data_IF_673177637026
#
_entry.id   IF_673177637026
#
_cell.length_a   1.000
_cell.length_b   1.000
_cell.length_c   1.000
_cell.angle_alpha   90.00
_cell.angle_beta   90.00
_cell.angle_gamma   90.00
#
_symmetry.space_group_name_H-M   'P 1'
#
loop_
_entity.id
_entity.type
_entity.pdbx_description
1 polymer ?
#
# COMPACT_ATOMS: atom_id res chain seq x y z
N UNK A 1 11.80 6.27 -26.53
CA UNK A 1 11.12 5.51 -27.29
C UNK A 1 11.74 3.79 -26.94
N UNK A 2 11.61 3.54 -25.32
CA UNK A 2 11.79 2.23 -25.50
C UNK A 2 10.48 0.70 -25.56
N UNK A 3 11.38 0.07 -25.74
CA UNK A 3 9.95 -0.91 -25.74
C UNK A 3 9.38 -1.67 -24.49
N UNK A 4 9.03 -1.90 -24.08
CA UNK A 4 8.20 -2.13 -22.71
C UNK A 4 7.69 -3.87 -22.71
N UNK A 5 8.13 -4.55 -21.38
CA UNK A 5 7.38 -5.53 -21.03
C UNK A 5 6.94 -6.07 -19.67
N UNK A 6 5.70 -5.33 -19.46
CA UNK A 6 5.24 -5.26 -18.37
C UNK A 6 4.79 -6.40 -17.85
N UNK A 7 4.81 -7.12 -16.62
CA UNK A 7 4.22 -8.10 -15.36
C UNK A 7 3.45 -7.02 -14.75
N UNK A 8 2.36 -7.31 -14.75
CA UNK A 8 1.60 -7.00 -13.52
C UNK A 8 1.02 -7.51 -12.25
N UNK A 9 0.65 -7.34 -11.10
CA UNK A 9 0.43 -8.01 -9.72
C UNK A 9 -0.40 -9.16 -10.20
N UNK A 10 -0.23 -10.23 -9.68
CA UNK A 10 -1.55 -11.37 -9.84
C UNK A 10 -3.06 -11.01 -9.63
N UNK A 11 -2.62 -10.45 -9.02
CA UNK A 11 -3.61 -9.95 -8.17
C UNK A 11 -4.76 -9.15 -8.82
N UNK A 12 -4.34 -8.61 -9.85
CA UNK A 12 -5.07 -7.01 -10.35
C UNK A 12 -4.23 -6.57 -11.88
N UNK A 13 -4.50 -8.27 -13.03
CA UNK A 13 -4.53 -7.98 -14.16
C UNK A 13 -4.87 -6.76 -14.96
N UNK A 14 -6.15 -6.72 -14.80
CA UNK A 14 -7.48 -7.07 -15.88
C UNK A 14 -6.97 -5.67 -16.46
N UNK A 15 -6.84 -4.34 -15.44
CA UNK A 15 -6.97 -2.86 -16.20
C UNK A 15 -5.55 -2.58 -17.04
N UNK A 16 -4.61 -3.57 -16.82
CA UNK A 16 -3.15 -3.41 -17.88
C UNK A 16 -3.68 -4.27 -18.88
N UNK A 17 -4.40 -5.03 -19.32
CA UNK A 17 -4.83 -5.75 -20.03
C UNK A 17 -5.90 -4.92 -21.08
N UNK A 18 -6.46 -4.35 -20.81
CA UNK A 18 -7.59 -3.37 -20.97
C UNK A 18 -6.87 -2.27 -21.35
N UNK A 19 -6.12 -1.73 -20.93
CA UNK A 19 -5.03 -0.24 -21.27
C UNK A 19 -4.73 -0.81 -22.97
N UNK A 20 -3.50 -1.77 -22.71
CA UNK A 20 -2.94 -2.66 -23.82
C UNK A 20 -3.32 -2.81 -25.05
N UNK A 21 -5.18 -2.68 -25.01
CA UNK A 21 -5.90 -3.29 -26.25
C UNK A 21 -6.11 -1.48 -26.46
N UNK A 22 -6.33 -1.10 -25.86
CA UNK A 22 -6.61 0.49 -26.50
C UNK A 22 -5.11 1.35 -26.70
N UNK A 23 -3.80 1.29 -26.30
CA UNK A 23 -2.60 1.90 -27.12
C UNK A 23 -2.65 0.89 -28.09
N UNK A 24 -2.75 -0.23 -28.20
CA UNK A 24 -2.99 -0.77 -29.90
C UNK A 24 -4.04 -0.33 -30.60
N UNK A 25 -5.26 -0.28 -30.59
CA UNK A 25 -6.26 0.69 -31.12
C UNK A 25 -5.70 1.96 -31.68
N UNK A 26 -4.88 2.68 -30.03
CA UNK A 26 -4.39 3.87 -30.59
C UNK A 26 -3.19 4.16 -31.77
N UNK A 27 -2.99 2.68 -31.89
CA UNK A 27 -1.85 2.60 -33.35
C UNK A 27 -0.33 2.34 -32.59
N UNK A 28 -0.51 2.01 -31.30
CA UNK A 28 0.43 1.64 -30.67
C UNK A 28 1.50 0.68 -31.49
N UNK A 29 2.95 0.84 -32.22
CA UNK A 29 3.49 -0.24 -32.81
C UNK A 29 3.68 -1.76 -32.51
N UNK A 30 3.37 -2.58 -33.11
CA UNK A 30 3.43 -4.54 -32.33
C UNK A 30 4.93 -4.37 -31.51
N UNK A 31 4.69 -5.14 -30.45
CA UNK A 31 5.81 -5.28 -29.49
C UNK A 31 6.38 -4.18 -28.48
N UNK A 32 5.98 -3.22 -29.04
CA UNK A 32 6.24 -1.73 -28.13
C UNK A 32 6.02 -1.77 -26.50
N UNK A 33 4.76 -1.85 -26.85
CA UNK A 33 4.20 -2.79 -25.17
C UNK A 33 3.66 -4.54 -25.09
N UNK A 34 4.32 -4.86 -24.21
CA UNK A 34 3.67 -6.08 -24.27
C UNK A 34 3.34 -6.86 -22.69
N UNK A 35 2.15 -7.23 -22.30
CA UNK A 35 1.84 -7.48 -20.76
C UNK A 35 1.30 -8.68 -20.77
N UNK A 36 1.98 -8.88 -19.76
CA UNK A 36 2.66 -10.64 -19.54
C UNK A 36 2.13 -10.41 -17.89
N UNK A 37 0.91 -11.19 -17.70
CA UNK A 37 0.60 -11.35 -16.42
C UNK A 37 0.67 -12.34 -16.08
N UNK A 38 1.14 -12.95 -14.45
CA UNK A 38 1.92 -14.26 -13.95
C UNK A 38 2.00 -13.55 -12.34
N UNK A 39 2.76 -14.89 -11.48
CA UNK A 39 3.27 -14.79 -10.69
C UNK A 39 4.56 -13.99 -10.50
N UNK A 40 4.83 -13.65 -9.33
CA UNK A 40 5.78 -12.85 -9.02
C UNK A 40 7.26 -13.81 -9.32
N UNK A 41 7.28 -15.01 -8.66
CA UNK A 41 8.45 -16.29 -8.60
C UNK A 41 8.30 -16.60 -10.09
N UNK A 42 7.80 -16.76 -10.73
CA UNK A 42 7.66 -17.20 -12.35
C UNK A 42 8.07 -15.88 -13.50
N UNK A 43 7.09 -15.60 -13.60
CA UNK A 43 6.82 -14.52 -14.88
C UNK A 43 7.84 -13.55 -14.45
N UNK A 44 7.51 -12.74 -12.96
CA UNK A 44 8.89 -11.90 -12.92
C UNK A 44 9.92 -12.04 -12.96
N UNK A 45 10.48 -13.57 -12.08
CA UNK A 45 12.18 -13.65 -12.13
C UNK A 45 11.99 -14.20 -13.17
N UNK A 46 12.04 -14.97 -14.54
CA UNK A 46 12.20 -15.04 -15.75
C UNK A 46 12.20 -13.40 -16.59
N UNK A 47 11.95 -12.70 -16.24
CA UNK A 47 12.11 -10.85 -17.00
C UNK A 47 12.95 -10.36 -15.82
N UNK A 48 13.29 -10.24 -14.76
CA UNK A 48 14.67 -10.11 -14.18
C UNK A 48 15.88 -10.67 -14.77
N UNK A 49 15.70 -11.70 -15.05
CA UNK A 49 17.55 -13.19 -15.11
C UNK A 49 17.58 -12.69 -16.48
N UNK A 50 16.28 -12.28 -17.59
CA UNK A 50 16.54 -12.20 -18.74
C UNK A 50 17.98 -11.58 -19.56
N UNK A 51 18.72 -12.25 -20.23
CA UNK A 51 19.56 -11.25 -20.99
C UNK A 51 19.78 -10.50 -21.95
N UNK A 52 18.27 -10.58 -22.72
CA UNK A 52 18.19 -9.17 -23.77
C UNK A 52 17.09 -8.40 -22.97
N UNK A 53 17.09 -7.95 -21.74
CA UNK A 53 16.31 -6.84 -21.16
C UNK A 53 17.77 -5.79 -20.49
N UNK A 54 17.72 -4.73 -21.12
CA UNK A 54 18.16 -3.55 -20.68
C UNK A 54 18.18 -3.13 -19.26
N UNK A 55 17.38 -3.00 -18.98
CA UNK A 55 16.52 -2.47 -17.46
C UNK A 55 15.51 -2.98 -16.90
N UNK A 56 15.76 -2.71 -15.56
CA UNK A 56 14.23 -2.96 -14.97
C UNK A 56 13.91 -1.99 -14.27
N UNK A 57 12.51 -1.83 -14.20
CA UNK A 57 11.79 -0.95 -12.93
C UNK A 57 10.92 -1.68 -12.13
N UNK A 58 10.83 -1.69 -10.71
CA UNK A 58 10.12 -2.29 -10.01
C UNK A 58 9.51 -1.71 -8.83
N UNK A 59 8.50 -1.30 -8.41
CA UNK A 59 7.41 -1.44 -7.75
C UNK A 59 7.32 -2.25 -6.70
N UNK A 60 7.18 -2.35 -5.28
CA UNK A 60 6.49 -3.13 -4.35
C UNK A 60 7.05 -3.72 -2.69
N UNK A 61 7.46 -4.87 -2.61
CA UNK A 61 7.58 -5.34 -1.37
C UNK A 61 9.60 -5.35 -1.25
N UNK A 62 10.41 -4.45 -0.03
CA UNK A 62 11.14 -4.45 0.34
C UNK A 62 12.46 -5.86 -0.01
N UNK A 63 11.60 -6.81 0.56
CA UNK A 63 12.18 -7.99 0.36
C UNK A 63 12.08 -8.67 -1.26
N UNK A 64 11.29 -8.01 -2.10
CA UNK A 64 11.37 -8.41 -3.28
C UNK A 64 12.23 -7.53 -4.24
N UNK A 65 11.99 -6.76 -4.06
CA UNK A 65 13.00 -5.26 -4.36
C UNK A 65 14.89 -5.83 -4.21
N UNK A 66 14.97 -6.72 -3.34
CA UNK A 66 16.45 -6.99 -3.00
C UNK A 66 16.29 -8.71 -4.06
N UNK A 67 15.29 -9.37 -4.25
CA UNK A 67 15.47 -10.92 -4.95
C UNK A 67 16.02 -9.88 -6.24
N UNK A 68 15.10 -9.08 -6.85
CA UNK A 68 15.39 -8.23 -8.49
C UNK A 68 17.01 -7.46 -8.56
N UNK A 69 17.49 -7.06 -7.60
CA UNK A 69 18.54 -6.49 -7.39
C UNK A 69 19.69 -8.01 -7.47
N UNK A 70 19.66 -9.06 -6.69
CA UNK A 70 20.29 -10.08 -6.84
C UNK A 70 20.25 -10.88 -8.47
N UNK A 71 19.06 -10.75 -9.10
CA UNK A 71 18.88 -11.71 -10.67
C UNK A 71 19.39 -10.50 -11.85
N UNK A 72 19.16 -9.42 -11.34
CA UNK A 72 19.67 -8.40 -12.16
C UNK A 72 21.07 -8.60 -12.47
N UNK A 73 21.87 -8.78 -10.91
CA UNK A 73 23.07 -8.49 -10.70
C UNK A 73 23.85 -10.17 -11.09
N UNK A 74 23.23 -10.87 -11.35
CA UNK A 74 23.63 -12.47 -11.47
C UNK A 74 23.34 -12.99 -12.91
N UNK A 75 22.91 -12.08 -14.00
CA UNK A 75 22.52 -11.96 -15.38
C UNK A 75 23.35 -11.65 -15.57
N UNK A 76 23.07 -10.09 -16.92
CA UNK A 76 23.33 -9.43 -17.40
C UNK A 76 23.91 -7.33 -16.64
N UNK A 77 23.65 -7.54 -15.04
CA UNK A 77 23.86 -6.64 -14.78
C UNK A 77 23.67 -4.97 -15.49
N UNK A 78 22.23 -5.50 -15.87
CA UNK A 78 21.17 -4.26 -16.18
C UNK A 78 20.97 -3.60 -15.03
N UNK A 79 20.92 -1.86 -15.11
CA UNK A 79 20.45 -0.59 -14.37
C UNK A 79 18.67 -0.84 -13.72
N UNK A 80 18.71 -1.35 -12.29
CA UNK A 80 17.64 -1.30 -11.84
C UNK A 80 17.09 0.16 -11.08
N UNK A 81 15.70 -0.02 -10.64
CA UNK A 81 15.55 1.27 -10.56
C UNK A 81 14.08 0.66 -9.17
N UNK A 82 14.04 1.36 -7.79
CA UNK A 82 13.28 0.40 -6.99
C UNK A 82 12.22 1.54 -6.61
N UNK A 83 10.98 1.09 -6.47
CA UNK A 83 9.94 1.74 -5.70
C UNK A 83 9.48 0.98 -4.39
N UNK A 84 10.13 1.35 -2.98
CA UNK A 84 9.70 0.27 -2.29
C UNK A 84 9.08 0.74 -0.99
N UNK A 85 8.87 -0.31 -0.14
CA UNK A 85 7.63 -0.27 1.48
C UNK A 85 8.09 1.22 2.42
N UNK A 86 7.25 1.93 2.48
CA UNK A 86 7.90 3.12 3.39
C UNK A 86 7.17 2.95 4.63
N UNK A 87 7.61 3.84 5.69
CA UNK A 87 7.02 3.71 7.09
C UNK A 87 7.01 5.19 7.68
N UNK A 88 6.26 6.18 6.53
CA UNK A 88 6.35 7.79 6.60
C UNK A 88 6.02 8.52 7.53
N UNK A 89 6.78 8.98 8.75
CA UNK A 89 6.28 9.62 9.59
C UNK A 89 5.23 10.77 9.02
N UNK A 90 4.19 11.02 9.97
CA UNK A 90 3.79 12.77 9.84
C UNK A 90 3.52 13.41 11.28
N UNK A 91 4.19 14.79 11.07
CA UNK A 91 4.19 15.50 12.32
C UNK A 91 3.33 16.33 12.93
N UNK A 92 2.70 16.63 14.14
CA UNK A 92 1.84 17.56 14.24
C UNK A 92 2.65 18.19 15.71
N UNK A 93 3.03 19.54 14.95
CA UNK A 93 3.28 20.96 16.18
C UNK A 93 2.30 21.41 17.45
N UNK A 94 2.40 21.97 17.99
CA UNK A 94 1.97 22.53 19.31
C UNK A 94 1.02 23.76 18.96
N UNK A 95 1.49 24.43 17.62
CA UNK A 95 1.06 25.45 17.00
C UNK A 95 0.09 25.28 15.66
N UNK A 96 -0.20 23.29 15.14
CA UNK A 96 -1.21 23.52 14.24
C UNK A 96 -2.44 23.53 14.99
N UNK A 97 -3.53 23.65 13.73
CA UNK A 97 -4.90 24.12 13.88
C UNK A 97 -5.33 22.03 14.18
N UNK A 98 -5.52 21.46 15.12
CA UNK A 98 -5.67 19.99 15.73
C UNK A 98 -6.90 19.43 14.95
N UNK A 99 -8.37 20.16 14.22
CA UNK A 99 -9.05 19.70 13.45
C UNK A 99 -8.07 19.23 12.33
N UNK A 100 -7.54 20.39 11.38
CA UNK A 100 -7.28 20.15 10.35
C UNK A 100 -6.07 18.85 10.54
N UNK A 101 -5.20 19.27 11.09
CA UNK A 101 -4.13 18.32 11.55
C UNK A 101 -4.58 16.28 11.73
N UNK A 102 -5.91 16.59 11.75
CA UNK A 102 -6.57 15.32 12.26
C UNK A 102 -7.17 14.64 10.50
N UNK A 103 -7.85 15.39 9.96
CA UNK A 103 -7.99 14.98 8.93
C UNK A 103 -7.17 15.04 8.03
N UNK A 104 -5.96 15.89 7.67
CA UNK A 104 -4.77 15.30 7.34
C UNK A 104 -4.27 13.97 7.51
N UNK A 105 -3.64 13.56 8.86
CA UNK A 105 -3.22 12.20 9.04
C UNK A 105 -4.56 11.11 8.90
N UNK A 106 -5.34 11.49 8.89
CA UNK A 106 -6.83 10.31 8.52
C UNK A 106 -6.47 10.40 7.21
N UNK A 107 -6.47 10.96 6.19
CA UNK A 107 -6.24 10.63 4.97
C UNK A 107 -5.23 10.31 4.28
N UNK A 108 -4.13 10.83 5.24
CA UNK A 108 -2.46 10.32 4.73
C UNK A 108 -2.36 8.40 4.98
N UNK A 109 -2.87 7.78 6.04
CA UNK A 109 -3.56 6.66 6.74
C UNK A 109 -3.98 5.91 5.85
N UNK A 110 -5.15 6.61 5.96
CA UNK A 110 -6.49 5.84 5.22
C UNK A 110 -7.08 5.86 3.71
N UNK A 111 -6.12 6.34 3.30
CA UNK A 111 -6.33 6.46 1.68
C UNK A 111 -5.85 4.99 1.05
N UNK A 112 -7.05 4.80 0.07
CA UNK A 112 -6.83 3.62 -0.46
C UNK A 112 -6.93 2.41 0.88
N UNK A 113 -7.31 2.31 1.56
CA UNK A 113 -7.86 1.30 2.98
C UNK A 113 -6.26 0.89 3.84
N UNK A 114 -4.73 2.18 3.43
CA UNK A 114 -3.72 2.15 3.76
C UNK A 114 -2.75 1.48 2.98
N UNK A 115 -3.33 1.14 1.43
CA UNK A 115 -2.53 0.00 0.82
C UNK A 115 -1.97 1.32 0.26
N UNK A 116 -0.83 1.84 0.71
CA UNK A 116 0.07 3.09 -0.35
C UNK A 116 1.08 3.29 0.40
N UNK A 117 2.41 3.06 -0.33
CA UNK A 117 3.65 3.23 0.11
C UNK A 117 4.09 3.94 0.57
N UNK A 118 3.59 5.26 0.87
CA UNK A 118 3.37 6.84 1.47
C UNK A 118 3.15 7.19 2.44
N UNK A 119 2.16 5.92 3.10
CA UNK A 119 0.97 6.04 4.23
C UNK A 119 1.61 6.82 5.51
N UNK A 120 1.08 7.97 5.86
CA UNK A 120 0.99 8.51 7.19
C UNK A 120 1.07 7.53 7.92
N UNK A 121 2.31 6.45 8.52
CA UNK A 121 1.78 5.22 9.27
C UNK A 121 2.27 5.40 10.72
N UNK A 122 2.77 6.73 11.28
CA UNK A 122 4.09 6.83 11.78
C UNK A 122 3.18 8.07 12.45
N UNK A 123 2.24 9.18 13.43
CA UNK A 123 1.78 10.41 13.31
C UNK A 123 2.50 10.70 14.64
N UNK A 124 3.40 11.37 15.02
CA UNK A 124 4.43 11.92 15.87
C UNK A 124 3.28 13.38 16.36
N UNK A 125 2.73 13.40 17.52
CA UNK A 125 1.82 14.91 18.22
C UNK A 125 2.77 15.12 19.03
N UNK A 126 3.08 16.87 18.80
CA UNK A 126 3.48 17.49 20.07
C UNK A 126 2.59 16.62 21.59
N UNK A 127 3.11 17.07 22.62
CA UNK A 127 2.06 16.54 24.19
C UNK A 127 1.39 17.45 24.32
N UNK A 128 1.25 18.76 23.84
CA UNK A 128 0.30 19.95 24.50
C UNK A 128 -0.72 19.52 23.62
N UNK A 129 -0.82 19.36 22.78
CA UNK A 129 -2.39 19.07 21.66
C UNK A 129 -2.31 17.15 21.27
N UNK A 130 -1.81 16.36 22.30
CA UNK A 130 -1.72 14.68 22.05
C UNK A 130 -3.02 14.56 22.10
N UNK A 131 -3.71 15.00 23.74
CA UNK A 131 -4.76 14.32 24.00
C UNK A 131 -6.20 14.78 23.21
N UNK A 132 -6.35 15.57 22.51
CA UNK A 132 -7.26 16.32 21.72
C UNK A 132 -7.16 15.67 20.64
N UNK A 133 -5.56 15.50 20.02
CA UNK A 133 -5.52 14.66 18.88
C UNK A 133 -6.36 13.60 18.73
N UNK A 134 -5.76 12.61 19.82
CA UNK A 134 -5.78 11.18 19.59
C UNK A 134 -7.66 11.30 19.83
N UNK A 135 -8.28 11.55 20.49
CA UNK A 135 -9.92 11.55 21.04
C UNK A 135 -10.53 11.91 19.32
N UNK A 136 -10.21 13.24 19.02
CA UNK A 136 -10.46 13.69 17.33
C UNK A 136 -9.98 13.04 16.57
N UNK A 137 -9.23 11.93 16.36
CA UNK A 137 -9.06 10.95 15.37
C UNK A 137 -9.04 10.05 15.69
N UNK A 138 -9.79 9.39 16.89
CA UNK A 138 -11.09 8.64 16.97
C UNK A 138 -12.27 8.66 16.97
N UNK A 139 -13.26 9.66 17.00
CA UNK A 139 -14.40 10.05 16.43
C UNK A 139 -14.14 10.33 14.79
N UNK A 140 -13.44 10.52 14.32
CA UNK A 140 -12.92 10.51 12.71
C UNK A 140 -12.93 9.02 12.48
N UNK A 141 -12.12 8.16 12.78
CA UNK A 141 -11.74 6.27 12.26
C UNK A 141 -13.52 5.91 12.60
N UNK A 142 -13.89 6.26 13.04
CA UNK A 142 -15.40 6.01 13.77
C UNK A 142 -16.48 6.02 13.04
N UNK A 143 -16.05 7.11 12.20
CA UNK A 143 -17.06 8.25 11.11
C UNK A 143 -16.99 7.36 10.07
N UNK A 144 -16.04 6.97 9.55
CA UNK A 144 -15.29 6.29 8.25
C UNK A 144 -16.05 4.87 7.70
N UNK A 145 -16.98 5.55 6.63
CA UNK A 145 -17.71 4.45 6.23
C UNK A 145 -17.33 3.30 5.69
N UNK A 146 -17.31 2.13 5.92
CA UNK A 146 -16.28 1.34 5.21
C UNK A 146 -17.33 0.02 4.94
N UNK A 147 -17.76 -0.57 3.33
CA UNK A 147 -18.33 -1.50 2.76
C UNK A 147 -17.83 -1.70 1.03
N UNK A 148 -19.06 -2.12 0.59
CA UNK A 148 -18.65 -2.48 -0.96
C UNK A 148 -18.42 -0.74 -1.74
N UNK A 149 -17.27 -0.88 -2.31
CA UNK A 149 -16.74 0.38 -3.46
C UNK A 149 -17.46 0.84 -4.01
N UNK A 150 -18.25 0.15 -4.93
CA UNK A 150 -19.31 0.34 -5.58
C UNK A 150 -21.06 1.35 -5.07
N UNK A 151 -20.57 1.04 -3.86
CA UNK A 151 -21.67 2.18 -3.00
C UNK A 151 -21.67 3.45 -2.79
N UNK A 152 -22.39 4.49 -3.71
CA UNK A 152 -22.13 5.77 -2.84
C UNK A 152 -22.02 6.07 -1.66
N UNK A 153 -21.32 6.84 -0.89
CA UNK A 153 -21.17 7.28 0.20
C UNK A 153 -20.33 6.20 1.21
N UNK A 154 -19.86 5.28 0.45
CA UNK A 154 -18.49 4.18 1.01
C UNK A 154 -17.01 4.94 0.98
N UNK A 155 -16.39 5.21 2.14
CA UNK A 155 -15.17 5.60 2.03
C UNK A 155 -13.99 4.49 1.87
N UNK A 156 -14.49 3.53 2.61
CA UNK A 156 -13.22 2.49 2.70
C UNK A 156 -14.02 1.22 1.98
N UNK A 157 -13.08 0.24 1.12
CA UNK A 157 -13.90 -0.57 0.36
C UNK A 157 -12.24 -1.94 1.38
N UNK A 158 -12.09 -2.77 0.56
CA UNK A 158 -11.56 -4.26 1.42
C UNK A 158 -10.38 -4.11 0.90
N UNK A 159 -9.57 -5.09 1.92
CA UNK A 159 -8.01 -5.33 1.33
C UNK A 159 -8.28 -6.08 0.35
N UNK A 160 -6.70 -6.03 -0.45
CA UNK A 160 -6.91 -6.65 -1.90
C UNK A 160 -6.93 -7.89 -1.84
N UNK A 161 -6.33 -8.76 -0.92
CA UNK A 161 -6.41 -9.92 -0.68
C UNK A 161 -6.81 -10.80 0.62
N UNK A 162 -6.77 -11.94 1.15
CA UNK A 162 -6.91 -12.67 2.13
C UNK A 162 -5.83 -13.08 3.15
N UNK A 163 -4.44 -12.77 2.39
CA UNK A 163 -2.82 -12.93 2.64
C UNK A 163 -2.63 -11.54 3.40
N UNK A 164 -3.02 -10.25 2.64
CA UNK A 164 -2.70 -9.19 3.00
C UNK A 164 -4.15 -8.51 4.25
N UNK A 165 -5.05 -9.17 4.10
CA UNK A 165 -5.98 -9.10 5.29
C UNK A 165 -5.45 -10.00 6.76
N UNK A 166 -5.13 -11.35 6.70
CA UNK A 166 -4.59 -11.25 7.85
C UNK A 166 -3.36 -11.07 8.28
N UNK A 167 -2.58 -10.31 7.36
CA UNK A 167 -0.65 -9.95 7.93
C UNK A 167 -1.79 -8.59 8.62
N UNK A 168 -2.65 -7.56 8.27
CA UNK A 168 -2.69 -6.64 8.87
C UNK A 168 -3.39 -6.96 10.18
N UNK A 169 -4.31 -7.66 10.29
CA UNK A 169 -4.94 -8.42 11.72
C UNK A 169 -3.79 -8.78 12.20
N UNK A 170 -2.57 -9.38 12.14
CA UNK A 170 -2.12 -9.79 12.54
C UNK A 170 -0.63 -8.89 13.53
N UNK A 171 -0.70 -7.62 12.27
CA UNK A 171 -0.01 -6.76 13.30
C UNK A 171 -1.06 -5.89 14.05
N UNK A 172 -1.95 -5.67 13.97
CA UNK A 172 -2.84 -5.07 15.17
C UNK A 172 -3.16 -6.06 16.32
N UNK A 173 -3.13 -7.42 15.88
CA UNK A 173 -2.59 -8.33 17.56
C UNK A 173 -1.30 -8.02 18.22
N UNK A 174 0.01 -7.60 16.48
CA UNK A 174 1.29 -7.55 17.69
C UNK A 174 1.30 -6.13 18.17
N UNK A 175 0.57 -4.93 18.15
CA UNK A 175 0.36 -3.44 18.36
C UNK A 175 -0.30 -3.51 20.23
N UNK A 176 -1.45 -4.48 19.97
CA UNK A 176 -1.56 -5.00 21.61
C UNK A 176 -1.17 -5.63 22.14
N UNK A 177 -0.16 -6.27 21.76
CA UNK A 177 0.18 -7.78 22.92
C UNK A 177 1.95 -7.01 22.88
N UNK A 178 2.34 -5.78 22.60
CA UNK A 178 3.21 -5.26 22.72
C UNK A 178 2.99 -3.59 23.51
N UNK A 179 1.63 -3.66 24.00
CA UNK A 179 1.38 -2.83 24.83
C UNK A 179 0.96 -1.30 24.64
N UNK A 180 0.74 -1.15 22.95
CA UNK A 180 0.02 -0.13 22.67
C UNK A 180 -1.32 -0.17 23.15
N UNK A 181 -1.77 1.09 22.91
CA UNK A 181 -2.92 1.35 23.19
C UNK A 181 -4.29 1.08 22.18
N UNK A 182 -5.32 0.36 21.89
CA UNK A 182 -6.09 0.22 20.90
C UNK A 182 -6.72 1.16 21.33
N UNK A 183 -7.09 2.38 20.65
CA UNK A 183 -8.15 3.68 20.76
C UNK A 183 -9.57 3.17 20.16
N UNK A 184 -9.68 2.67 18.71
CA UNK A 184 -11.13 2.11 17.76
C UNK A 184 -10.29 1.34 17.16
N UNK A 185 -11.21 0.29 16.10
CA UNK A 185 -11.02 -0.47 15.54
C UNK A 185 -10.39 -1.93 15.84
N UNK A 186 -9.73 -2.12 14.90
CA UNK A 186 -8.54 -3.79 15.42
C UNK A 186 -9.27 -4.96 14.70
N UNK A 187 -10.66 -4.75 14.49
CA UNK A 187 -11.14 -6.00 13.66
C UNK A 187 -11.89 -6.09 12.09
N UNK A 188 -12.30 -6.89 12.09
CA UNK A 188 -13.22 -7.79 10.84
C UNK A 188 -14.37 -6.91 10.71
N UNK A 189 -15.15 -6.52 9.82
CA UNK A 189 -16.34 -5.56 9.31
C UNK A 189 -16.95 -6.75 8.30
N UNK A 190 -18.10 -7.41 9.07
CA UNK A 190 -19.02 -8.48 8.08
C UNK A 190 -18.33 -9.75 7.88
N UNK A 191 -18.86 -10.29 7.45
CA UNK A 191 -18.58 -12.02 7.26
C UNK A 191 -17.96 -12.34 5.99
N UNK A 192 -17.91 -11.52 5.14
CA UNK A 192 -17.56 -11.48 3.31
C UNK A 192 -16.42 -10.89 2.82
N UNK A 193 -16.01 -10.67 2.25
CA UNK A 193 -14.84 -9.66 1.93
C UNK A 193 -13.70 -9.49 2.76
N UNK A 194 -12.86 -8.84 2.41
CA UNK A 194 -11.34 -8.53 3.30
C UNK A 194 -11.06 -7.38 4.02
N UNK A 195 -12.52 -6.69 4.72
CA UNK A 195 -12.74 -5.72 5.59
C UNK A 195 -12.45 -5.38 6.86
N UNK A 196 -11.87 -4.30 7.18
CA UNK A 196 -10.91 -4.00 8.64
C UNK A 196 -11.28 -2.59 8.94
N UNK A 197 -11.64 -2.63 10.49
CA UNK A 197 -12.13 -1.54 10.63
C UNK A 197 -11.08 -0.47 10.87
N UNK A 198 -11.22 0.90 10.32
CA UNK A 198 -10.20 2.06 11.29
C UNK A 198 -9.81 1.89 11.92
N UNK A 199 -8.16 1.54 12.27
CA UNK A 199 -7.21 1.24 13.32
C UNK A 199 -6.82 2.04 13.86
N UNK A 200 -7.01 3.19 15.06
CA UNK A 200 -6.18 3.75 15.87
C UNK A 200 -5.30 3.43 16.89
N UNK A 201 -4.31 3.47 17.07
CA UNK A 201 -3.53 2.88 18.27
C UNK A 201 -2.76 4.07 19.06
N UNK A 202 -2.38 4.40 20.34
CA UNK A 202 -2.11 5.08 20.79
C UNK A 202 -0.73 4.67 22.08
N UNK A 203 0.20 5.71 22.08
CA UNK A 203 0.77 5.77 23.12
C UNK A 203 2.24 4.12 22.21
N UNK A 204 2.71 4.29 21.18
CA UNK A 204 3.43 3.23 20.16
C UNK A 204 5.09 4.07 21.19
N UNK A 205 5.53 3.27 22.22
CA UNK A 205 7.03 3.58 22.33
C UNK A 205 7.63 2.86 21.09
N UNK A 206 7.84 1.65 20.60
CA UNK A 206 8.34 0.91 19.03
C UNK A 206 7.75 0.61 18.48
N UNK A 207 7.22 0.69 17.21
CA UNK A 207 7.26 0.04 16.32
C UNK A 207 8.18 -1.22 15.68
N UNK A 208 7.94 -2.12 15.73
CA UNK A 208 8.62 -3.48 15.26
C UNK A 208 8.14 -3.68 13.55
#
# INVERSE_FOLDING_TARGET
GNAVVLKTAEQTPLSALYVASLLHEAGLPDGVLNVVPGFGPTAGAALCSHMGVDKLAFTGSTGTGKIILELAARSNLKPVTLELGGKSPFIVMDDADVDQAVELAHRALFFNQGQCCCAGSRTFVHESVYDEFVEKSKARAQRRVVGDPFKKGVEQGPQIDGQQFKKILGYVKSGVDSGATLVTGGERVGSRGFYIQPTVFADVERMR
#
